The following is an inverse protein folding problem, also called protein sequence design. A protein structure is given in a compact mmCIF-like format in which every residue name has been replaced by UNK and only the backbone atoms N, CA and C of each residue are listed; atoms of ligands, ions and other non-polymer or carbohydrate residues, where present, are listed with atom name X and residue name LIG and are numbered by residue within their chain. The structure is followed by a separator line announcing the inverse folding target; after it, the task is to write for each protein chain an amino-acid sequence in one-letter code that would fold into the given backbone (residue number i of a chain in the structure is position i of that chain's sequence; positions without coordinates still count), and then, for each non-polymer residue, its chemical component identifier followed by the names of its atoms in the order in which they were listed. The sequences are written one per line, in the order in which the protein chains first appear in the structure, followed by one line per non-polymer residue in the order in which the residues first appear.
data_IF_531314454415
#
_entry.id   IF_531314454415
#
_cell.length_a   1.000
_cell.length_b   1.000
_cell.length_c   1.000
_cell.angle_alpha   90.00
_cell.angle_beta   90.00
_cell.angle_gamma   90.00
#
_symmetry.space_group_name_H-M   'P 1'
#
loop_
_entity.id
_entity.type
_entity.pdbx_description
1 polymer ?
#
# COMPACT_ATOMS: atom_id res chain seq x y z
N UNK A 1 17.40 58.55 -12.34
CA UNK A 1 16.31 58.18 -12.29
C UNK A 1 17.41 56.66 -12.42
N UNK A 2 17.46 55.60 -11.39
CA UNK A 2 16.97 54.63 -10.61
C UNK A 2 16.52 53.30 -12.04
N UNK A 3 17.25 52.55 -11.43
CA UNK A 3 17.25 51.58 -9.98
C UNK A 3 18.54 50.32 -10.14
N UNK A 4 18.70 49.96 -9.21
CA UNK A 4 19.55 49.12 -8.64
C UNK A 4 18.92 47.84 -8.55
N UNK A 5 19.78 46.95 -9.18
CA UNK A 5 19.36 45.92 -9.55
C UNK A 5 19.37 45.30 -8.15
N UNK A 6 18.60 44.61 -6.74
CA UNK A 6 18.83 43.61 -6.07
C UNK A 6 18.53 42.31 -6.43
N UNK A 7 19.97 41.56 -6.31
CA UNK A 7 19.66 40.16 -6.36
C UNK A 7 18.48 39.27 -5.33
N UNK A 8 17.69 39.41 -5.72
CA UNK A 8 17.19 38.46 -4.89
C UNK A 8 17.50 36.76 -4.40
N UNK A 9 18.77 36.61 -3.26
CA UNK A 9 19.16 35.84 -2.85
C UNK A 9 17.93 34.68 -2.32
N UNK A 10 17.99 33.72 -3.11
CA UNK A 10 16.98 32.39 -2.68
C UNK A 10 16.83 32.72 -1.03
N UNK A 11 15.82 32.78 -0.12
CA UNK A 11 16.25 32.71 0.72
C UNK A 11 15.45 31.01 0.97
N UNK A 12 16.55 30.01 1.46
CA UNK A 12 16.14 28.71 1.80
C UNK A 12 15.51 28.80 3.08
N UNK A 13 13.87 28.32 2.92
CA UNK A 13 13.12 28.24 3.48
C UNK A 13 13.54 26.95 4.65
N UNK A 14 13.57 27.18 5.59
CA UNK A 14 13.70 25.98 6.42
C UNK A 14 12.79 25.02 6.52
N UNK A 15 13.46 23.94 6.27
CA UNK A 15 12.55 22.95 6.31
C UNK A 15 12.62 22.42 7.90
N UNK A 16 10.99 22.68 7.69
CA UNK A 16 10.46 22.60 8.93
C UNK A 16 10.32 21.07 10.05
N UNK A 17 11.68 20.70 10.63
CA UNK A 17 11.40 19.62 11.34
C UNK A 17 9.98 18.83 11.89
N UNK A 18 9.79 18.32 11.33
CA UNK A 18 8.43 17.24 11.47
C UNK A 18 8.66 16.27 12.43
N UNK A 19 8.17 16.32 13.53
CA UNK A 19 8.76 15.55 14.45
C UNK A 19 8.29 14.18 14.16
N UNK A 20 9.11 13.22 13.18
CA UNK A 20 7.91 11.92 12.93
C UNK A 20 7.97 11.47 14.16
N UNK A 21 6.81 11.34 14.33
CA UNK A 21 5.77 10.41 15.34
C UNK A 21 6.37 9.07 15.15
N UNK A 22 7.58 8.60 15.67
CA UNK A 22 8.01 6.85 15.59
C UNK A 22 7.15 5.95 16.44
N UNK A 23 6.13 5.37 15.92
CA UNK A 23 5.27 4.72 16.85
C UNK A 23 6.12 3.79 16.72
N UNK A 24 6.13 2.66 17.87
CA UNK A 24 6.47 1.48 18.35
C UNK A 24 5.14 0.67 17.32
N UNK A 25 6.76 0.11 16.42
CA UNK A 25 6.02 -1.40 15.29
C UNK A 25 5.71 -2.61 16.36
N UNK A 26 4.76 -3.16 15.51
CA UNK A 26 3.61 -4.23 15.97
C UNK A 26 5.18 -5.51 16.60
N UNK A 27 5.75 -5.31 17.63
CA UNK A 27 6.60 -6.58 18.23
C UNK A 27 5.82 -7.84 18.71
N UNK A 28 6.37 -8.37 17.92
CA UNK A 28 6.26 -9.90 18.12
C UNK A 28 6.38 -10.28 19.52
N UNK A 29 5.65 -10.73 20.32
CA UNK A 29 5.85 -11.12 22.04
C UNK A 29 6.49 -12.19 22.38
N UNK A 30 7.68 -12.65 21.00
CA UNK A 30 8.46 -14.10 21.38
C UNK A 30 9.43 -13.22 22.17
N UNK A 31 9.98 -13.98 23.57
CA UNK A 31 11.15 -13.55 24.45
C UNK A 31 12.28 -14.24 23.33
N UNK A 32 12.31 -14.25 22.31
CA UNK A 32 14.21 -14.14 21.42
C UNK A 32 14.06 -12.62 21.13
N UNK A 33 15.86 -13.02 21.13
CA UNK A 33 16.56 -11.81 20.87
C UNK A 33 16.00 -11.23 19.73
N UNK A 34 15.94 -10.14 19.20
CA UNK A 34 15.98 -9.07 18.06
C UNK A 34 17.37 -9.96 17.46
N UNK A 35 17.29 -9.92 15.73
CA UNK A 35 18.14 -9.91 15.02
C UNK A 35 18.11 -8.80 13.59
N UNK A 36 19.39 -8.50 13.04
CA UNK A 36 19.18 -7.29 12.27
C UNK A 36 19.51 -8.23 10.97
N UNK A 37 18.68 -7.49 9.98
CA UNK A 37 18.90 -8.08 8.71
C UNK A 37 19.04 -6.99 8.04
N UNK A 38 19.86 -7.03 6.81
CA UNK A 38 19.89 -6.11 5.63
C UNK A 38 18.85 -6.24 4.68
N UNK A 39 17.88 -5.18 4.63
CA UNK A 39 17.23 -5.19 2.71
C UNK A 39 17.66 -5.62 1.65
N UNK A 40 16.89 -6.20 0.52
CA UNK A 40 17.51 -6.98 -0.31
C UNK A 40 18.63 -5.80 -1.38
N UNK A 41 17.85 -4.75 -1.65
CA UNK A 41 18.15 -3.74 -2.71
C UNK A 41 17.78 -2.11 -1.62
N UNK A 42 18.89 -1.19 -2.13
CA UNK A 42 18.31 0.15 -1.58
C UNK A 42 17.78 0.70 -2.00
N UNK A 43 16.78 1.58 -0.93
CA UNK A 43 16.19 2.41 -0.88
C UNK A 43 16.32 3.66 -1.64
N UNK A 44 15.52 4.14 -2.57
CA UNK A 44 15.86 5.04 -3.76
C UNK A 44 14.80 6.15 -3.47
N UNK A 45 15.09 7.14 -2.68
CA UNK A 45 14.49 8.64 -2.43
C UNK A 45 14.31 9.49 -3.62
N UNK A 46 12.84 10.32 -3.22
CA UNK A 46 12.58 11.60 -3.93
C UNK A 46 11.86 12.64 -3.02
N UNK A 47 12.93 13.73 -2.74
CA UNK A 47 12.94 14.43 -1.87
C UNK A 47 12.26 14.10 -0.59
N UNK A 48 13.39 12.91 -0.50
CA UNK A 48 13.26 12.31 1.56
C UNK A 48 14.30 11.81 0.82
N UNK A 49 15.39 11.39 2.33
CA UNK A 49 16.47 10.75 2.36
C UNK A 49 15.98 9.32 2.79
N UNK A 50 16.57 8.22 2.16
CA UNK A 50 16.51 6.82 1.71
C UNK A 50 16.04 6.48 3.36
N UNK A 51 15.72 5.72 4.03
CA UNK A 51 15.94 5.03 5.51
C UNK A 51 16.54 4.33 5.24
N UNK A 52 16.91 3.78 7.02
CA UNK A 52 18.19 2.80 7.07
C UNK A 52 17.84 1.27 6.35
N UNK A 53 18.56 0.34 6.19
CA UNK A 53 18.24 -0.82 5.55
C UNK A 53 18.50 -2.00 6.29
N UNK A 54 19.36 -1.47 7.38
CA UNK A 54 18.96 -2.49 8.58
C UNK A 54 17.22 -2.27 9.47
N UNK A 55 17.07 -3.63 9.62
CA UNK A 55 15.76 -4.03 10.30
C UNK A 55 15.97 -4.80 11.21
N UNK A 56 15.90 -4.78 12.70
CA UNK A 56 14.71 -5.18 13.45
C UNK A 56 14.01 -5.96 13.37
N UNK A 57 14.06 -7.96 13.59
CA UNK A 57 13.19 -8.73 13.35
C UNK A 57 13.59 -9.90 14.04
N UNK A 58 12.68 -10.82 13.96
CA UNK A 58 13.01 -12.09 15.19
C UNK A 58 12.91 -13.26 14.53
N UNK A 59 13.42 -14.17 14.46
CA UNK A 59 13.12 -15.63 13.96
C UNK A 59 11.53 -16.20 13.81
N UNK A 60 10.93 -15.32 14.86
CA UNK A 60 9.41 -16.13 15.13
C UNK A 60 8.36 -15.39 13.82
N UNK A 61 9.23 -14.10 13.77
CA UNK A 61 8.49 -13.01 12.93
C UNK A 61 8.65 -13.30 11.69
N UNK A 62 9.78 -13.39 10.86
CA UNK A 62 10.45 -14.06 9.50
C UNK A 62 9.39 -15.51 9.69
N UNK A 63 9.39 -16.26 10.19
CA UNK A 63 8.29 -17.43 10.30
C UNK A 63 7.12 -17.36 9.99
N UNK A 64 6.74 -16.45 10.60
CA UNK A 64 5.22 -15.65 10.77
C UNK A 64 4.85 -15.71 9.13
N UNK A 65 5.62 -14.46 8.62
CA UNK A 65 6.28 -14.11 7.30
C UNK A 65 6.04 -14.86 6.31
N UNK A 66 6.79 -15.80 6.32
CA UNK A 66 6.65 -16.88 5.61
C UNK A 66 5.49 -18.28 5.34
N UNK A 67 5.37 -18.42 6.64
CA UNK A 67 3.81 -18.79 6.71
C UNK A 67 2.71 -18.56 6.17
N UNK A 68 2.74 -17.23 6.11
CA UNK A 68 1.11 -16.21 5.53
C UNK A 68 1.20 -15.92 4.04
N UNK A 69 2.67 -15.69 3.96
CA UNK A 69 3.34 -15.37 2.71
C UNK A 69 2.60 -16.77 1.79
N UNK A 70 3.40 -17.80 2.16
CA UNK A 70 2.88 -19.52 1.56
C UNK A 70 1.17 -19.56 1.43
N UNK A 71 0.68 -19.65 2.68
CA UNK A 71 -0.88 -19.87 2.54
C UNK A 71 -1.94 -18.77 1.85
N UNK A 72 -1.13 -17.46 1.72
CA UNK A 72 -1.47 -16.56 0.64
C UNK A 72 -1.13 -17.43 -0.77
N UNK A 73 -0.19 -17.70 -1.36
CA UNK A 73 -0.14 -18.21 -2.79
C UNK A 73 -0.58 -19.46 -2.85
N UNK A 74 -0.63 -20.46 -1.69
CA UNK A 74 -1.61 -21.53 -1.89
C UNK A 74 -3.54 -21.06 -2.32
N UNK A 75 -3.68 -20.19 -1.51
CA UNK A 75 -5.24 -19.75 -1.42
C UNK A 75 -5.61 -19.42 -3.05
N UNK A 76 -4.65 -18.47 -3.56
CA UNK A 76 -4.44 -18.43 -4.65
C UNK A 76 -4.50 -19.10 -5.86
N UNK A 77 -3.57 -20.22 -5.78
CA UNK A 77 -3.47 -21.19 -6.42
C UNK A 77 -5.08 -21.93 -6.37
N UNK A 78 -5.30 -21.97 -5.77
CA UNK A 78 -6.48 -23.21 -5.27
C UNK A 78 -7.69 -22.35 -5.93
N UNK A 79 -7.55 -20.72 -5.85
CA UNK A 79 -8.52 -20.32 -6.45
C UNK A 79 -8.81 -20.09 -7.75
N UNK A 80 -7.38 -20.00 -8.69
CA UNK A 80 -7.06 -20.20 -9.87
C UNK A 80 -7.86 -21.40 -10.37
N UNK A 81 -7.63 -22.73 -9.55
CA UNK A 81 -8.11 -24.09 -9.82
C UNK A 81 -9.70 -24.03 -9.71
N UNK A 82 -10.39 -23.69 -8.68
CA UNK A 82 -11.91 -23.37 -8.59
C UNK A 82 -12.16 -22.43 -9.55
N UNK A 83 -11.77 -21.39 -10.19
CA UNK A 83 -12.16 -20.56 -11.47
C UNK A 83 -12.11 -21.49 -12.59
N UNK A 84 -11.31 -22.08 -12.82
CA UNK A 84 -11.20 -22.58 -14.28
C UNK A 84 -12.14 -23.96 -14.35
N UNK A 85 -12.46 -24.80 -12.82
CA UNK A 85 -13.86 -25.72 -12.50
C UNK A 85 -15.09 -24.50 -12.62
N UNK A 86 -15.03 -23.62 -13.30
CA UNK A 86 -16.15 -22.49 -13.14
C UNK A 86 -17.19 -22.76 -11.76
N UNK A 87 -16.27 -22.68 -10.56
CA UNK A 87 -16.80 -22.47 -9.13
C UNK A 87 -16.93 -21.27 -8.60
N UNK A 88 -15.58 -20.46 -9.35
CA UNK A 88 -15.49 -18.83 -8.75
C UNK A 88 -15.77 -18.55 -10.15
N UNK A 89 -16.88 -17.35 -10.39
CA UNK A 89 -17.47 -16.70 -12.03
C UNK A 89 -17.04 -15.38 -11.57
N UNK A 90 -17.04 -14.45 -13.28
CA UNK A 90 -16.68 -13.40 -12.96
C UNK A 90 -15.06 -12.69 -13.53
N UNK A 91 -15.18 -11.97 -12.14
CA UNK A 91 -13.16 -11.60 -12.37
C UNK A 91 -13.24 -12.47 -10.99
N UNK A 92 -11.88 -12.79 -11.45
CA UNK A 92 -10.89 -13.24 -10.49
C UNK A 92 -9.16 -12.82 -10.90
N UNK A 93 -9.12 -11.74 -9.67
CA UNK A 93 -7.66 -11.17 -9.80
C UNK A 93 -6.63 -11.70 -9.05
N UNK A 94 -5.58 -12.72 -9.17
CA UNK A 94 -4.73 -13.50 -7.92
C UNK A 94 -3.67 -12.32 -7.72
N UNK A 95 -3.43 -12.63 -6.18
CA UNK A 95 -2.22 -11.82 -6.03
C UNK A 95 -1.26 -12.68 -5.82
N UNK A 96 -0.98 -13.58 -6.08
CA UNK A 96 0.41 -14.35 -6.70
C UNK A 96 1.48 -14.05 -7.04
N UNK A 97 2.44 -13.64 -6.17
CA UNK A 97 3.92 -13.44 -6.42
C UNK A 97 3.78 -11.33 -5.87
N UNK A 98 2.87 -10.75 -4.77
CA UNK A 98 2.77 -10.14 -4.62
C UNK A 98 2.70 -9.79 -2.91
N UNK A 99 3.16 -10.98 -2.47
CA UNK A 99 2.52 -11.38 -0.72
C UNK A 99 3.32 -10.54 0.19
N UNK A 100 4.54 -10.76 -0.51
CA UNK A 100 5.39 -9.55 0.11
C UNK A 100 4.94 -8.23 0.29
N UNK A 101 4.38 -7.32 -0.23
CA UNK A 101 3.52 -6.21 -0.55
C UNK A 101 2.53 -6.11 0.71
N UNK A 102 1.87 -7.30 0.61
CA UNK A 102 0.66 -7.38 1.49
C UNK A 102 0.97 -7.77 3.15
N UNK A 103 2.06 -8.37 3.14
CA UNK A 103 2.37 -8.80 4.76
C UNK A 103 3.98 -7.55 5.15
N UNK A 104 4.55 -7.28 4.30
CA UNK A 104 5.28 -6.34 4.61
C UNK A 104 4.50 -4.98 5.09
N UNK A 105 3.60 -4.74 4.38
CA UNK A 105 2.82 -3.36 4.64
C UNK A 105 1.83 -3.78 6.05
N UNK A 106 1.11 -4.81 6.69
CA UNK A 106 0.53 -5.05 7.30
C UNK A 106 1.55 -5.42 8.84
N UNK A 107 2.74 -6.00 8.54
CA UNK A 107 3.92 -5.88 9.88
C UNK A 107 4.11 -4.32 10.21
N UNK A 108 4.18 -3.27 9.00
CA UNK A 108 4.52 -1.66 9.59
C UNK A 108 3.35 -1.36 10.10
N UNK A 109 2.16 -1.80 10.28
CA UNK A 109 0.81 -0.74 11.00
C UNK A 109 0.39 -1.44 12.21
N UNK A 110 -1.16 -1.23 12.04
CA UNK A 110 -1.69 -1.56 13.19
C UNK A 110 -3.03 -1.59 12.27
N UNK A 111 -3.86 -2.19 13.22
CA UNK A 111 -5.66 -3.07 12.67
C UNK A 111 -6.40 -1.78 12.31
N UNK A 112 -5.74 -0.70 13.60
CA UNK A 112 -6.46 0.46 13.29
C UNK A 112 -5.86 1.68 11.73
N UNK A 113 -5.07 1.51 11.49
CA UNK A 113 -4.88 2.17 9.95
C UNK A 113 -5.45 2.09 9.18
N UNK A 114 -5.99 2.39 8.32
CA UNK A 114 -7.18 2.32 6.97
C UNK A 114 -6.13 1.98 5.83
N UNK A 115 -7.00 1.04 5.13
CA UNK A 115 -6.18 0.53 3.88
C UNK A 115 -7.41 0.59 2.82
N UNK A 116 -6.94 0.89 1.39
CA UNK A 116 -7.80 0.45 0.48
C UNK A 116 -7.18 0.21 -0.87
N UNK A 117 -7.73 -0.59 -1.99
CA UNK A 117 -7.03 -0.80 -2.76
C UNK A 117 -7.87 -0.86 -4.12
N UNK A 118 -6.98 -1.51 -5.45
CA UNK A 118 -7.57 -1.61 -6.30
C UNK A 118 -8.62 -3.62 -6.16
N UNK A 119 -8.85 -3.87 -7.35
CA UNK A 119 -9.48 -5.38 -7.22
C UNK A 119 -8.94 -6.33 -7.45
N UNK A 120 -7.49 -6.05 -7.07
CA UNK A 120 -6.57 -7.60 -6.54
C UNK A 120 -6.23 -7.24 -4.62
N UNK A 121 -7.12 -7.98 -4.23
CA UNK A 121 -7.22 -7.43 -2.98
C UNK A 121 -7.30 -8.50 -2.20
N UNK A 122 -7.66 -9.71 -2.75
CA UNK A 122 -7.60 -11.12 -1.66
C UNK A 122 -6.63 -11.21 -0.52
N UNK A 123 -5.12 -10.87 -0.51
CA UNK A 123 -4.16 -11.28 0.28
C UNK A 123 -4.20 -9.90 1.17
N UNK A 124 -4.76 -8.94 1.04
CA UNK A 124 -4.59 -7.79 1.51
C UNK A 124 -5.68 -8.18 2.77
N UNK A 125 -7.23 -8.55 2.17
CA UNK A 125 -8.21 -9.17 3.34
C UNK A 125 -7.92 -10.10 4.17
N UNK A 126 -6.58 -11.72 3.61
CA UNK A 126 -6.22 -11.99 5.00
C UNK A 126 -5.18 -11.48 5.72
N UNK A 127 -4.64 -10.63 4.81
CA UNK A 127 -3.32 -9.86 6.24
C UNK A 127 -4.17 -9.30 7.12
N UNK A 128 -5.50 -7.96 6.52
CA UNK A 128 -6.30 -7.26 7.80
C UNK A 128 -7.57 -8.50 8.25
N UNK A 129 -6.54 -9.74 8.57
CA UNK A 129 -7.56 -11.05 9.45
C UNK A 129 -9.23 -11.32 8.94
N UNK A 130 -9.44 -11.23 7.62
CA UNK A 130 -9.96 -12.26 6.79
C UNK A 130 -9.57 -13.49 6.78
N UNK A 131 -10.95 -14.64 6.98
CA UNK A 131 -10.27 -16.04 6.77
C UNK A 131 -10.48 -16.72 5.14
N UNK A 132 -9.55 -17.65 5.34
CA UNK A 132 -9.85 -18.63 4.11
C UNK A 132 -11.89 -18.98 3.92
N UNK A 133 -12.22 -19.24 4.76
CA UNK A 133 -13.38 -19.32 4.40
C UNK A 133 -14.07 -18.38 3.91
N UNK A 134 -14.32 -17.20 4.70
CA UNK A 134 -14.83 -16.06 3.87
C UNK A 134 -14.35 -15.68 2.76
N UNK A 135 -13.09 -16.13 2.23
CA UNK A 135 -12.73 -15.70 0.97
C UNK A 135 -13.07 -16.28 -0.02
N UNK A 136 -13.45 -17.96 0.19
CA UNK A 136 -13.34 -19.05 -0.98
C UNK A 136 -15.64 -18.30 -0.74
N UNK A 137 -15.51 -18.19 0.22
CA UNK A 137 -16.87 -17.92 0.34
C UNK A 137 -17.90 -16.84 -0.56
N UNK A 138 -16.89 -16.02 -0.25
CA UNK A 138 -16.69 -14.60 -1.03
C UNK A 138 -16.87 -15.05 -2.80
N UNK A 139 -16.13 -15.93 -2.97
CA UNK A 139 -15.04 -15.65 -4.37
C UNK A 139 -16.43 -16.96 -5.21
N UNK A 140 -16.93 -17.70 -4.27
CA UNK A 140 -17.85 -18.86 -5.30
C UNK A 140 -19.79 -18.25 -5.22
N UNK A 141 -19.68 -16.77 -4.38
CA UNK A 141 -20.86 -16.18 -4.40
C UNK A 141 -21.67 -16.68 -3.30
N UNK A 142 -20.98 -17.22 -2.15
CA UNK A 142 -21.72 -18.08 -1.41
C UNK A 142 -22.20 -17.19 0.01
N UNK A 143 -23.51 -17.62 1.04
CA UNK A 143 -23.78 -16.76 1.60
C UNK A 143 -23.16 -16.21 3.14
N UNK A 144 -21.61 -17.07 3.08
CA UNK A 144 -21.25 -16.85 4.57
C UNK A 144 -19.50 -16.00 3.84
N UNK A 145 -19.39 -15.30 2.43
CA UNK A 145 -18.52 -14.54 2.19
C UNK A 145 -18.58 -13.30 2.61
N UNK A 146 -17.46 -11.81 2.98
CA UNK A 146 -17.40 -11.32 3.78
C UNK A 146 -18.11 -10.01 3.31
N UNK A 147 -18.65 -10.17 1.97
CA UNK A 147 -19.92 -9.47 1.38
C UNK A 147 -21.32 -10.29 1.43
N UNK A 148 -21.64 -11.52 1.95
CA UNK A 148 -22.36 -12.48 1.52
C UNK A 148 -22.96 -12.86 0.26
N UNK A 149 -21.61 -13.11 -0.53
CA UNK A 149 -21.81 -13.37 -2.21
C UNK A 149 -22.02 -12.38 -2.92
N UNK A 150 -21.89 -10.72 -2.60
CA UNK A 150 -22.79 -10.13 -3.37
C UNK A 150 -21.71 -9.27 -4.10
N UNK A 151 -20.44 -9.26 -3.56
CA UNK A 151 -19.16 -8.84 -4.01
C UNK A 151 -18.45 -9.32 -4.76
N UNK A 152 -17.86 -10.67 -4.65
CA UNK A 152 -17.13 -11.71 -5.10
C UNK A 152 -15.89 -10.93 -5.25
N UNK A 153 -15.20 -11.44 -6.45
CA UNK A 153 -13.29 -11.18 -6.08
C UNK A 153 -13.17 -9.84 -6.04
N UNK A 154 -13.57 -8.53 -6.48
CA UNK A 154 -13.35 -7.67 -6.29
C UNK A 154 -14.04 -6.74 -5.17
N UNK A 155 -14.27 -6.81 -4.50
CA UNK A 155 -15.00 -6.20 -3.17
C UNK A 155 -15.16 -7.25 -2.04
N UNK A 156 -13.67 -7.29 -1.33
CA UNK A 156 -13.81 -7.54 -0.23
C UNK A 156 -13.43 -6.71 0.64
N UNK A 157 -14.14 -6.41 2.21
CA UNK A 157 -14.38 -5.14 2.94
C UNK A 157 -14.01 -6.35 4.29
N UNK A 158 -13.48 -5.30 5.13
CA UNK A 158 -12.68 -6.01 6.69
C UNK A 158 -12.85 -4.07 7.87
N UNK A 159 -14.14 -4.09 7.72
CA UNK A 159 -14.32 -2.64 8.31
C UNK A 159 -13.41 -2.76 9.70
N UNK A 160 -13.87 -3.53 10.19
CA UNK A 160 -13.50 -3.75 12.20
C UNK A 160 -12.04 -3.90 11.85
N UNK A 161 -11.44 -4.01 10.71
CA UNK A 161 -9.72 -4.08 10.64
C UNK A 161 -9.30 -2.99 9.59
N UNK A 162 -10.23 -1.86 9.56
CA UNK A 162 -9.54 -0.73 8.66
C UNK A 162 -9.31 -0.95 7.04
N UNK A 163 -10.07 -2.30 6.77
CA UNK A 163 -10.21 -2.42 5.37
C UNK A 163 -11.43 -2.13 4.40
N UNK A 164 -11.09 -1.32 3.75
CA UNK A 164 -12.06 -0.70 3.19
C UNK A 164 -12.17 -0.95 1.38
N UNK A 165 -10.98 -2.47 1.00
CA UNK A 165 -11.82 -3.18 0.18
C UNK A 165 -11.28 -2.79 -1.09
N UNK A 166 -11.64 -3.92 -2.17
CA UNK A 166 -11.13 -3.85 -3.58
C UNK A 166 -12.08 -3.03 -4.10
N UNK A 167 -11.74 -1.90 -4.91
CA UNK A 167 -12.20 -1.42 -5.95
C UNK A 167 -11.90 -1.82 -7.58
N UNK A 168 -13.02 -2.00 -7.92
CA UNK A 168 -13.00 -2.39 -9.99
C UNK A 168 -12.73 -1.36 -10.97
N UNK A 169 -13.18 -0.05 -10.07
CA UNK A 169 -13.01 1.42 -11.08
C UNK A 169 -11.40 2.00 -10.91
N UNK A 170 -10.57 1.57 -12.09
CA UNK A 170 -9.20 2.07 -11.86
C UNK A 170 -8.88 3.17 -11.51
N UNK A 171 -7.91 3.66 -10.02
CA UNK A 171 -7.58 4.68 -9.65
C UNK A 171 -8.93 5.53 -8.85
N UNK A 172 -10.16 4.73 -8.83
CA UNK A 172 -11.64 5.47 -8.54
C UNK A 172 -11.11 5.60 -6.45
N UNK A 173 -10.09 4.43 -6.29
CA UNK A 173 -9.73 4.20 -4.61
C UNK A 173 -8.95 5.41 -4.11
N UNK A 174 -8.07 5.95 -4.98
CA UNK A 174 -7.09 6.89 -4.46
C UNK A 174 -7.34 8.00 -3.92
N UNK A 175 -8.53 8.77 -4.61
CA UNK A 175 -9.53 9.87 -3.82
C UNK A 175 -10.02 9.94 -3.12
N UNK A 176 -10.51 8.48 -2.68
CA UNK A 176 -11.47 7.67 -1.14
C UNK A 176 -10.72 7.53 -0.23
N UNK A 177 -9.23 6.94 -0.78
CA UNK A 177 -8.06 7.05 0.14
C UNK A 177 -7.94 7.96 0.88
N UNK A 178 -7.77 9.40 0.55
CA UNK A 178 -7.05 10.69 0.58
C UNK A 178 -8.52 10.99 1.99
N UNK A 179 -10.17 11.25 1.18
CA UNK A 179 -10.82 10.95 2.04
C UNK A 179 -11.12 10.53 3.43
N UNK A 180 -10.77 9.39 3.43
CA UNK A 180 -10.17 8.47 4.80
C UNK A 180 -9.21 9.23 5.55
N UNK A 181 -8.24 9.58 4.53
CA UNK A 181 -7.01 10.04 5.69
C UNK A 181 -7.30 11.78 6.52
N UNK A 182 -8.37 12.21 5.82
CA UNK A 182 -9.22 13.73 6.00
C UNK A 182 -9.85 13.39 6.81
N UNK A 183 -11.13 12.22 7.13
CA UNK A 183 -11.39 11.95 8.48
C UNK A 183 -10.85 11.50 9.48
N UNK A 184 -9.22 10.47 9.50
CA UNK A 184 -8.73 10.61 10.34
C UNK A 184 -7.84 11.53 11.07
N UNK A 185 -7.31 12.60 10.36
CA UNK A 185 -7.14 13.99 10.56
C UNK A 185 -8.62 15.09 11.41
N UNK A 186 -9.35 14.62 10.41
CA UNK A 186 -10.58 15.84 11.12
C UNK A 186 -10.78 15.17 12.59
N UNK A 187 -10.82 14.14 12.97
CA UNK A 187 -11.14 13.38 14.01
C UNK A 187 -10.03 13.04 15.12
N UNK A 188 -8.69 13.44 14.66
CA UNK A 188 -7.50 13.25 15.49
C UNK A 188 -7.07 11.74 15.93
N UNK A 189 -7.40 11.16 15.14
CA UNK A 189 -7.09 9.31 15.54
C UNK A 189 -5.67 9.28 15.55
N UNK A 190 -5.07 9.82 14.80
CA UNK A 190 -3.45 9.72 14.69
C UNK A 190 -3.22 8.54 14.04
N UNK A 191 -4.12 8.38 12.99
CA UNK A 191 -3.87 6.74 12.55
C UNK A 191 -3.22 7.15 10.97
N UNK A 192 -2.92 6.70 10.11
CA UNK A 192 -2.64 6.70 8.33
C UNK A 192 -3.33 6.12 7.81
N UNK A 193 -3.93 6.26 6.54
CA UNK A 193 -4.34 5.55 5.25
C UNK A 193 -3.82 5.20 4.37
N UNK A 194 -3.82 4.42 3.93
CA UNK A 194 -2.54 3.74 2.60
C UNK A 194 -3.84 3.34 1.30
N UNK A 195 -3.09 4.09 0.46
CA UNK A 195 -4.48 3.77 -0.55
C UNK A 195 -3.67 3.47 -1.98
N UNK A 196 -3.81 2.19 -2.13
CA UNK A 196 -3.02 1.27 -3.33
C UNK A 196 -3.72 1.30 -4.85
N UNK A 197 -2.57 1.33 -5.55
CA UNK A 197 -2.93 1.52 -6.91
C UNK A 197 -2.11 0.92 -7.79
N UNK A 198 -2.41 0.39 -8.51
CA UNK A 198 -1.34 -0.25 -9.76
C UNK A 198 -0.74 0.57 -10.89
N UNK A 199 0.70 0.40 -11.12
CA UNK A 199 1.45 1.13 -12.31
C UNK A 199 0.27 1.37 -13.74
N UNK A 200 -0.51 1.02 -14.15
CA UNK A 200 -1.12 1.17 -14.77
C UNK A 200 -2.27 2.40 -14.64
N UNK A 201 -2.75 2.48 -12.82
CA UNK A 201 -3.90 3.10 -12.73
C UNK A 201 -3.01 4.75 -12.19
N UNK A 202 -1.48 4.86 -12.21
CA UNK A 202 -0.63 5.96 -11.99
C UNK A 202 -0.49 6.48 -13.17
N UNK A 203 -1.46 6.54 -13.91
CA UNK A 203 -1.82 7.53 -15.43
C UNK A 203 -3.05 8.16 -15.06
N UNK A 204 -3.91 7.94 -14.37
CA UNK A 204 -5.09 8.53 -13.96
C UNK A 204 -5.51 9.57 -13.22
N UNK A 205 -6.22 11.05 -13.87
CA UNK A 205 -5.98 12.13 -13.45
C UNK A 205 -6.35 12.50 -12.31
N UNK A 206 -7.46 11.93 -11.51
CA UNK A 206 -7.96 11.92 -10.38
C UNK A 206 -6.53 11.21 -9.15
N UNK A 207 -5.85 11.13 -9.42
CA UNK A 207 -4.38 10.47 -8.70
C UNK A 207 -4.08 11.48 -8.68
N UNK A 208 -3.59 12.88 -9.28
CA UNK A 208 -2.71 14.01 -9.04
C UNK A 208 -3.81 15.10 -8.90
N UNK A 209 -5.22 14.83 -8.83
CA UNK A 209 -6.07 16.28 -8.18
C UNK A 209 -5.86 15.24 -6.57
N UNK A 210 -6.00 13.71 -6.16
CA UNK A 210 -5.98 13.67 -5.11
C UNK A 210 -4.44 13.74 -3.95
N UNK A 211 -3.09 13.44 -5.02
CA UNK A 211 -2.13 14.27 -4.66
C UNK A 211 -1.80 15.70 -4.01
N UNK A 212 -2.42 16.35 -4.64
CA UNK A 212 -2.54 17.80 -5.15
C UNK A 212 -3.47 18.30 -3.23
N UNK A 213 -4.44 18.03 -3.27
CA UNK A 213 -5.44 18.02 -1.80
C UNK A 213 -4.73 17.81 -0.91
N UNK A 214 -4.00 16.43 -0.84
CA UNK A 214 -3.57 15.35 0.33
C UNK A 214 -1.93 16.13 0.60
N UNK A 215 -1.62 16.87 -0.26
CA UNK A 215 -0.51 17.62 0.12
C UNK A 215 -0.37 19.36 0.55
N UNK A 216 -1.41 19.61 0.09
CA UNK A 216 -2.29 21.23 0.50
C UNK A 216 -2.17 20.73 1.90
N UNK A 217 -3.51 19.92 2.11
CA UNK A 217 -4.13 19.46 3.50
C UNK A 217 -3.24 18.86 4.64
N UNK A 218 -1.73 18.56 4.19
CA UNK A 218 -1.25 17.54 5.17
C UNK A 218 -1.99 16.26 5.76
N UNK A 219 -2.57 15.84 4.53
CA UNK A 219 -3.30 14.73 5.13
C UNK A 219 -2.43 13.77 4.96
N UNK A 220 -2.79 12.55 6.22
CA UNK A 220 -1.74 11.34 6.63
C UNK A 220 -2.12 10.05 6.06
N UNK A 221 -1.81 10.25 4.78
CA UNK A 221 -2.15 9.40 3.49
C UNK A 221 -0.55 8.54 3.03
N UNK A 222 -0.57 7.73 2.39
CA UNK A 222 0.73 7.20 1.83
C UNK A 222 0.15 6.86 0.76
N UNK A 223 0.23 7.09 -0.46
CA UNK A 223 -0.43 6.44 -1.56
C UNK A 223 0.87 5.50 -2.09
N UNK A 224 0.19 4.63 -2.60
CA UNK A 224 1.13 3.12 -2.86
C UNK A 224 1.18 2.56 -4.28
N UNK A 225 1.93 2.76 -4.96
CA UNK A 225 2.02 2.48 -6.34
C UNK A 225 2.78 0.38 -6.33
N UNK A 226 2.30 -0.21 -6.39
CA UNK A 226 1.90 -1.66 -7.07
C UNK A 226 2.54 -1.60 -8.56
N UNK A 227 3.42 -1.58 -8.48
CA UNK A 227 4.27 -1.48 -9.94
C UNK A 227 4.85 -3.23 -10.18
N UNK A 228 3.86 -3.60 -10.92
CA UNK A 228 3.87 -5.12 -11.32
C UNK A 228 4.68 -5.29 -12.69
N UNK A 229 5.08 -3.57 -13.59
CA UNK A 229 5.24 -3.86 -14.60
C UNK A 229 3.99 -3.60 -15.76
N UNK A 230 2.40 -3.98 -15.51
CA UNK A 230 2.08 -4.24 -16.52
C UNK A 230 0.27 -3.87 -16.30
N UNK A 231 -0.10 -2.90 -16.70
CA UNK A 231 -1.51 -2.64 -16.39
C UNK A 231 -2.27 -3.35 -17.45
N UNK A 232 -2.69 -4.46 -17.04
CA UNK A 232 -4.03 -5.61 -17.63
C UNK A 232 -2.60 -6.35 -18.69
N UNK A 233 -2.44 -5.99 -19.61
CA UNK A 233 -1.49 -6.47 -21.42
C UNK A 233 -0.92 -5.43 -21.75
N UNK A 234 -0.81 -3.55 -20.73
CA UNK A 234 -0.05 -3.03 -21.15
C UNK A 234 1.34 -2.46 -20.58
N UNK A 235 2.38 -2.91 -21.12
CA UNK A 235 3.72 -2.78 -20.49
C UNK A 235 4.42 -1.49 -19.97
N UNK A 236 4.62 -1.09 -18.82
CA UNK A 236 4.73 -0.17 -18.65
C UNK A 236 5.53 1.39 -19.43
N UNK A 237 6.33 1.09 -20.21
CA UNK A 237 7.20 1.78 -21.25
C UNK A 237 6.33 1.80 -22.30
N UNK A 238 5.16 0.88 -22.53
CA UNK A 238 4.18 1.84 -23.34
C UNK A 238 3.37 2.51 -22.62
N UNK A 239 2.96 2.36 -21.64
CA UNK A 239 1.55 3.43 -21.11
C UNK A 239 2.57 4.39 -20.07
N UNK A 240 3.58 4.66 -19.64
CA UNK A 240 4.07 5.79 -18.81
C UNK A 240 5.77 5.92 -19.67
N UNK A 241 5.44 7.68 -19.92
CA UNK A 241 7.33 7.66 -20.70
C UNK A 241 8.16 8.12 -19.39
N UNK A 242 7.69 7.85 -18.31
CA UNK A 242 8.37 7.63 -16.74
C UNK A 242 7.84 6.81 -16.32
N UNK A 243 8.55 5.83 -15.86
CA UNK A 243 8.50 4.27 -14.97
C UNK A 243 9.09 4.80 -13.41
N UNK A 244 9.62 5.98 -13.38
CA UNK A 244 9.84 6.40 -11.65
C UNK A 244 8.44 6.68 -11.06
N UNK A 245 7.62 5.89 -10.93
CA UNK A 245 6.69 5.85 -10.42
C UNK A 245 6.49 7.29 -9.01
N UNK A 246 7.10 6.42 -8.21
CA UNK A 246 8.10 7.07 -6.87
C UNK A 246 7.78 8.49 -7.01
N UNK A 247 8.41 9.17 -8.20
CA UNK A 247 9.08 10.80 -8.36
C UNK A 247 6.89 11.31 -8.64
N UNK A 248 6.28 10.73 -9.11
CA UNK A 248 5.06 11.01 -10.19
C UNK A 248 4.63 12.49 -8.93
N UNK A 249 4.96 12.27 -7.51
CA UNK A 249 3.99 13.08 -6.90
C UNK A 249 4.78 14.76 -7.14
N UNK A 250 5.61 14.73 -8.05
CA UNK A 250 6.17 16.10 -8.09
C UNK A 250 6.72 16.46 -6.75
N UNK A 251 6.28 17.68 -6.11
CA UNK A 251 6.52 17.97 -4.70
C UNK A 251 6.54 16.96 -3.83
N UNK A 252 5.32 16.19 -3.60
CA UNK A 252 5.73 15.18 -2.55
C UNK A 252 6.57 14.24 -2.74
N UNK A 253 7.02 14.02 -1.70
CA UNK A 253 8.06 13.14 -1.08
C UNK A 253 7.77 11.97 -1.50
N UNK A 254 8.38 10.93 -2.25
CA UNK A 254 8.45 9.40 -2.77
C UNK A 254 9.85 8.51 -2.19
N UNK A 255 9.65 7.07 -2.26
CA UNK A 255 10.83 6.45 -1.71
C UNK A 255 10.17 5.13 -2.65
N UNK A 256 11.09 4.61 -3.41
CA UNK A 256 11.46 3.43 -4.28
C UNK A 256 11.54 2.21 -3.26
N UNK A 257 10.94 1.10 -2.99
CA UNK A 257 10.69 -0.45 -2.68
C UNK A 257 11.14 -1.43 -3.51
N UNK A 258 12.09 -3.02 -2.67
CA UNK A 258 11.60 -3.83 -3.10
C UNK A 258 10.87 -4.30 -2.92
N UNK A 259 9.37 -4.33 -3.88
CA UNK A 259 8.50 -5.63 -3.46
C UNK A 259 8.14 -6.71 -3.13
N UNK A 260 9.57 -6.87 -3.48
CA UNK A 260 9.69 -8.80 -2.70
C UNK A 260 10.28 -9.29 -1.77
N UNK A 261 11.19 -8.23 -0.98
CA UNK A 261 11.37 -8.03 0.23
C UNK A 261 10.92 -7.77 1.19
N UNK A 262 9.96 -8.67 2.09
CA UNK A 262 8.97 -8.11 2.84
C UNK A 262 9.65 -7.39 4.15
N UNK A 263 11.06 -7.36 4.05
CA UNK A 263 11.72 -6.88 5.47
C UNK A 263 11.29 -5.24 4.72
N UNK A 264 10.20 -4.59 4.20
CA UNK A 264 10.61 -3.28 4.01
C UNK A 264 9.48 -2.80 5.93
N UNK A 265 10.49 -1.48 6.19
CA UNK A 265 9.86 -0.85 7.31
C UNK A 265 9.44 0.61 6.78
N UNK A 266 7.89 1.05 7.05
CA UNK A 266 7.71 1.86 6.55
C UNK A 266 7.64 3.17 7.42
N UNK A 267 8.67 3.74 7.75
CA UNK A 267 8.53 5.26 8.79
C UNK A 267 7.85 6.20 8.71
N UNK A 268 7.09 6.62 7.77
CA UNK A 268 6.87 8.09 6.79
C UNK A 268 5.63 8.33 6.71
N UNK A 269 4.63 8.81 7.61
CA UNK A 269 3.62 8.99 6.75
C UNK A 269 4.15 10.50 5.80
N UNK A 270 3.25 10.07 4.68
CA UNK A 270 3.04 11.40 3.73
C UNK A 270 4.23 10.94 2.21
N UNK A 271 4.73 9.88 1.88
CA UNK A 271 5.39 9.42 1.45
C UNK A 271 4.63 8.83 0.05
N UNK A 272 4.89 8.67 -0.96
CA UNK A 272 4.57 7.69 -2.26
C UNK A 272 5.27 6.98 -1.99
N UNK A 273 5.17 5.46 -2.10
CA UNK A 273 5.42 4.75 -1.98
C UNK A 273 5.30 3.69 -3.66
N UNK A 274 6.71 3.82 -4.14
CA UNK A 274 6.31 2.34 -5.33
C UNK A 274 7.60 1.81 -5.72
#
# INVERSE_FOLDING_TARGET
MAAAARRLSAASLPLRHHHLLLRPFASSASGQPPIAVETSVPFTGHKIEPPSRLVDTTPSELLSFFRDMSMMRRMEIAADSLYKSKLIRGFCHLYDGQEAVAIGLEAAITKKDAIITAYRDHCIFLARGGSLVESYAELMGRRSGCSKGKGGSMHFYKKDSGFFGGHGIVGAQVPLGCGLAFAQKYTKEGTVSFALYGDGAANQGQLFEALNISALWDLPVILVCENNHYGMGTAEWRAAKSPAYYKRGDYVPGLKVDGMDVQINLSSPNTVLS
#
